data_IF_066456748526
#
_entry.id   IF_066456748526
#
_cell.length_a   1.000
_cell.length_b   1.000
_cell.length_c   1.000
_cell.angle_alpha   90.00
_cell.angle_beta   90.00
_cell.angle_gamma   90.00
#
_symmetry.space_group_name_H-M   'P 1'
#
loop_
_entity.id
_entity.type
_entity.pdbx_description
1 polymer ?
#
# COMPACT_ATOMS: atom_id res chain seq x y z
N UNK A 1 11.58 -13.97 -12.74
CA UNK A 1 11.39 -15.33 -11.36
C UNK A 1 10.00 -14.21 -10.73
N UNK A 2 9.16 -14.74 -11.36
CA UNK A 2 7.72 -13.55 -11.28
C UNK A 2 7.25 -13.55 -9.79
N UNK A 3 7.46 -12.53 -8.97
CA UNK A 3 7.30 -12.82 -7.82
C UNK A 3 5.46 -12.97 -7.74
N UNK A 4 5.30 -14.13 -7.14
CA UNK A 4 3.82 -14.71 -7.04
C UNK A 4 3.25 -13.96 -6.24
N UNK A 5 2.23 -12.74 -5.74
CA UNK A 5 1.82 -12.37 -5.53
C UNK A 5 0.02 -12.55 -6.27
N UNK A 6 -0.87 -13.18 -4.47
CA UNK A 6 -1.88 -13.74 -4.71
C UNK A 6 -2.80 -12.41 -3.49
N UNK A 7 -4.32 -12.10 -4.67
CA UNK A 7 -4.79 -10.61 -3.81
C UNK A 7 -6.06 -11.00 -4.03
N UNK A 8 -7.05 -10.93 -2.78
CA UNK A 8 -7.89 -11.88 -2.54
C UNK A 8 -8.79 -10.84 -1.92
N UNK A 9 -10.19 -11.24 -2.64
CA UNK A 9 -11.61 -10.60 -1.75
C UNK A 9 -12.04 -11.40 -0.98
N UNK A 10 -12.21 -11.00 0.46
CA UNK A 10 -13.08 -11.50 1.36
C UNK A 10 -12.76 -12.92 1.60
N UNK A 11 -11.14 -13.76 1.85
CA UNK A 11 -11.10 -15.09 1.76
C UNK A 11 -11.33 -15.32 3.05
N UNK A 12 -12.70 -17.00 2.92
CA UNK A 12 -12.76 -17.38 4.07
C UNK A 12 -11.96 -18.05 5.00
N UNK A 13 -11.70 -17.81 6.52
CA UNK A 13 -10.57 -18.54 7.10
C UNK A 13 -9.73 -19.75 6.78
N UNK A 14 -10.80 -20.76 6.13
CA UNK A 14 -9.77 -22.32 5.58
C UNK A 14 -9.01 -22.29 4.27
N UNK A 15 -9.22 -20.73 3.67
CA UNK A 15 -8.51 -20.56 2.52
C UNK A 15 -7.64 -19.88 2.74
N UNK A 16 -7.34 -18.81 3.82
CA UNK A 16 -6.46 -18.39 4.34
C UNK A 16 -5.37 -19.24 5.14
N UNK A 17 -5.82 -19.72 5.77
CA UNK A 17 -5.04 -20.98 6.27
C UNK A 17 -4.21 -21.89 5.61
N UNK A 18 -4.82 -22.22 4.61
CA UNK A 18 -4.07 -23.40 3.02
C UNK A 18 -2.92 -22.18 2.26
N UNK A 19 -3.39 -21.01 2.09
CA UNK A 19 -2.74 -20.13 1.57
C UNK A 19 -1.40 -20.07 2.44
N UNK A 20 -1.64 -19.35 3.61
CA UNK A 20 -0.06 -19.15 4.70
C UNK A 20 0.24 -20.39 4.50
N UNK A 21 0.11 -21.58 4.48
CA UNK A 21 0.29 -23.15 4.69
C UNK A 21 1.46 -23.04 3.25
N UNK A 22 0.90 -22.45 2.28
CA UNK A 22 1.50 -22.95 1.19
C UNK A 22 2.45 -21.82 0.43
N UNK A 23 2.88 -20.71 1.17
CA UNK A 23 3.73 -19.71 1.01
C UNK A 23 5.53 -20.40 0.77
N UNK A 24 5.75 -19.53 -0.47
CA UNK A 24 6.99 -19.89 -0.31
C UNK A 24 8.29 -19.08 0.40
N UNK A 25 9.41 -18.97 0.88
CA UNK A 25 10.14 -17.70 1.42
C UNK A 25 10.77 -17.04 -0.14
N UNK A 26 10.69 -16.55 0.01
CA UNK A 26 11.67 -15.08 -0.44
C UNK A 26 10.68 -14.60 -1.81
N UNK A 27 9.64 -15.42 -2.32
CA UNK A 27 8.72 -15.51 -3.37
C UNK A 27 7.32 -15.16 -3.48
N UNK A 28 6.58 -15.49 -2.13
CA UNK A 28 5.40 -15.24 -1.73
C UNK A 28 4.86 -14.39 -0.93
N UNK A 29 4.18 -13.50 -1.46
CA UNK A 29 3.27 -12.42 -0.75
C UNK A 29 1.92 -12.70 -0.50
N UNK A 30 0.89 -12.23 0.02
CA UNK A 30 -0.56 -12.35 0.20
C UNK A 30 -1.23 -11.25 0.17
N UNK A 31 -1.77 -11.12 -0.24
CA UNK A 31 -2.70 -9.42 -0.15
C UNK A 31 -4.50 -9.74 0.50
N UNK A 32 -4.69 -9.09 1.54
CA UNK A 32 -6.25 -9.48 1.33
C UNK A 32 -7.04 -7.51 1.79
N UNK A 33 -7.27 -7.69 0.97
CA UNK A 33 -8.42 -5.90 0.58
C UNK A 33 -9.87 -6.06 1.50
N UNK A 34 -9.87 -5.57 1.83
CA UNK A 34 -11.41 -4.82 2.36
C UNK A 34 -11.94 -4.06 1.72
N UNK A 35 -13.24 -4.43 1.12
CA UNK A 35 -13.91 -4.20 0.14
C UNK A 35 -15.04 -3.09 1.00
N UNK A 36 -15.69 -2.16 1.81
CA UNK A 36 -16.60 -1.43 1.53
C UNK A 36 -17.70 -1.32 1.14
N UNK A 37 -18.98 -1.09 0.62
CA UNK A 37 -19.29 -0.42 -0.43
C UNK A 37 -19.48 0.85 -0.61
N UNK A 38 -18.22 1.30 -1.35
CA UNK A 38 -18.04 3.01 -1.25
C UNK A 38 -16.42 3.04 -1.05
N UNK A 39 -15.85 2.67 -0.60
CA UNK A 39 -14.09 2.60 -0.26
C UNK A 39 -13.16 2.30 -1.40
N UNK A 40 -12.29 3.34 -2.25
CA UNK A 40 -11.32 3.16 -3.13
C UNK A 40 -10.74 1.84 -2.62
N UNK A 41 -10.52 1.14 -3.71
CA UNK A 41 -9.70 0.02 -3.98
C UNK A 41 -8.31 0.20 -3.37
N UNK A 42 -7.60 -0.51 -2.66
CA UNK A 42 -6.17 -0.08 -2.44
C UNK A 42 -5.66 0.50 -0.91
N UNK A 43 -6.30 1.34 -0.20
CA UNK A 43 -6.55 2.19 0.49
C UNK A 43 -6.99 1.11 2.25
N UNK A 44 -7.68 -0.37 2.33
CA UNK A 44 -8.13 -0.53 3.03
C UNK A 44 -7.24 -2.01 2.78
N UNK A 45 -5.56 -2.96 3.25
CA UNK A 45 -5.38 -4.15 3.03
C UNK A 45 -4.36 -4.47 3.87
N UNK A 46 -4.67 -6.07 3.98
CA UNK A 46 -3.37 -6.73 5.31
C UNK A 46 -2.59 -7.44 3.80
N UNK A 47 -1.36 -6.86 3.77
CA UNK A 47 -0.07 -8.27 3.42
C UNK A 47 0.68 -8.52 4.17
N UNK A 48 0.69 -10.02 3.88
CA UNK A 48 1.88 -10.83 4.23
C UNK A 48 3.01 -11.43 3.46
N UNK A 49 4.04 -11.33 3.80
CA UNK A 49 5.21 -11.81 2.80
C UNK A 49 5.84 -12.48 3.91
N UNK A 50 6.27 -13.79 3.26
CA UNK A 50 7.26 -15.11 3.84
C UNK A 50 9.11 -14.39 3.28
N UNK A 51 9.73 -13.85 4.16
CA UNK A 51 10.83 -13.25 4.39
C UNK A 51 12.16 -14.83 4.05
N UNK A 52 12.73 -14.58 3.68
CA UNK A 52 13.96 -15.67 3.20
C UNK A 52 14.33 -16.30 4.65
N UNK A 53 14.71 -15.75 5.50
CA UNK A 53 15.01 -16.08 6.94
C UNK A 53 14.02 -16.86 7.83
N UNK A 54 12.99 -16.66 6.98
CA UNK A 54 11.28 -17.47 7.37
C UNK A 54 10.31 -16.31 8.69
N UNK A 55 11.01 -15.45 8.60
CA UNK A 55 10.30 -14.63 9.19
C UNK A 55 9.24 -14.43 8.18
N UNK A 56 7.66 -14.01 9.16
CA UNK A 56 6.46 -13.59 8.23
C UNK A 56 6.47 -11.83 8.66
N UNK A 57 6.63 -11.03 7.27
CA UNK A 57 6.25 -9.64 7.75
C UNK A 57 4.66 -9.32 7.62
N UNK A 58 4.57 -8.63 7.90
CA UNK A 58 2.65 -8.43 8.11
C UNK A 58 2.90 -6.71 8.18
N UNK A 59 1.60 -6.37 7.10
CA UNK A 59 1.75 -5.13 7.00
C UNK A 59 0.66 -4.45 6.53
N UNK A 60 -0.41 -3.59 7.16
CA UNK A 60 -1.50 -3.47 6.91
C UNK A 60 -1.97 -1.27 7.01
N UNK A 61 -2.59 -1.25 6.02
CA UNK A 61 -2.84 -0.04 5.53
C UNK A 61 -4.53 0.14 5.99
N UNK A 62 -4.93 1.39 6.56
CA UNK A 62 -6.10 1.72 7.35
C UNK A 62 -6.52 3.06 6.65
N UNK A 63 -6.97 2.55 5.83
CA UNK A 63 -7.62 3.80 4.83
C UNK A 63 -6.62 5.17 3.71
N UNK A 64 -5.69 5.14 4.95
CA UNK A 64 -4.67 6.02 4.06
C UNK A 64 -3.43 6.06 4.15
N UNK A 65 -2.12 6.73 3.15
CA UNK A 65 -0.76 6.41 2.97
C UNK A 65 -0.04 6.69 4.51
N UNK A 66 -0.64 7.58 5.60
CA UNK A 66 0.02 8.28 6.52
C UNK A 66 -0.25 6.77 7.85
N UNK A 67 -1.70 5.57 8.02
CA UNK A 67 -2.22 5.02 8.71
C UNK A 67 -1.52 3.29 7.93
N UNK A 68 -0.49 3.16 8.04
CA UNK A 68 0.72 2.22 7.22
C UNK A 68 1.43 1.72 8.83
N UNK A 69 0.87 0.31 8.72
CA UNK A 69 1.61 -0.39 9.46
C UNK A 69 2.30 -1.80 8.80
N UNK A 70 3.15 -2.29 10.18
CA UNK A 70 4.46 -3.29 9.51
C UNK A 70 4.77 -3.62 10.85
N UNK A 71 4.54 -5.22 11.48
CA UNK A 71 4.91 -5.84 12.27
C UNK A 71 5.40 -7.31 11.22
N UNK A 72 6.97 -7.83 12.45
CA UNK A 72 7.80 -9.29 12.34
C UNK A 72 7.31 -10.22 12.82
N UNK A 73 6.72 -11.63 12.81
CA UNK A 73 6.43 -12.59 13.46
C UNK A 73 6.74 -13.91 13.02
N UNK A 74 7.01 -14.88 13.55
CA UNK A 74 7.43 -16.14 13.43
C UNK A 74 6.58 -16.92 13.62
N UNK A 75 5.21 -16.62 14.06
CA UNK A 75 4.21 -17.55 13.97
C UNK A 75 3.43 -17.25 12.86
N UNK A 76 3.24 -18.77 12.27
CA UNK A 76 2.12 -18.84 10.89
C UNK A 76 0.61 -18.92 11.60
N UNK A 77 0.66 -19.27 12.90
CA UNK A 77 -0.73 -19.03 13.81
C UNK A 77 -1.32 -18.02 13.92
N UNK A 78 -0.43 -17.22 14.75
CA UNK A 78 -0.85 -15.39 14.61
C UNK A 78 -1.13 -15.07 13.22
N UNK A 79 -0.12 -15.29 12.45
CA UNK A 79 -0.79 -14.60 11.20
C UNK A 79 -2.07 -15.04 10.54
N UNK A 80 -2.47 -16.29 10.41
CA UNK A 80 -3.61 -16.55 10.11
C UNK A 80 -4.87 -16.74 10.71
N UNK A 81 -4.59 -16.16 12.41
CA UNK A 81 -5.32 -15.63 12.88
C UNK A 81 -5.80 -13.76 12.59
N UNK A 82 -4.70 -13.33 12.27
CA UNK A 82 -4.58 -11.92 11.75
C UNK A 82 -5.48 -11.42 10.20
N UNK A 83 -5.29 -12.42 9.42
CA UNK A 83 -6.07 -12.23 8.45
C UNK A 83 -7.86 -12.40 8.69
N UNK A 84 -7.80 -13.73 9.25
CA UNK A 84 -9.31 -14.15 9.37
C UNK A 84 -10.35 -12.96 10.19
N UNK A 85 -9.56 -12.62 11.08
CA UNK A 85 -9.62 -11.39 12.39
C UNK A 85 -9.70 -9.89 11.39
N UNK A 86 -9.03 -9.81 10.32
CA UNK A 86 -9.12 -8.64 9.21
C UNK A 86 -10.30 -9.24 7.99
N UNK A 87 -10.44 -10.31 7.78
CA UNK A 87 -11.56 -10.29 6.91
C UNK A 87 -13.29 -10.28 7.29
N UNK A 88 -12.92 -10.86 8.44
CA UNK A 88 -14.13 -10.29 9.29
C UNK A 88 -14.32 -9.51 9.68
N UNK A 89 -13.49 -8.15 9.64
CA UNK A 89 -13.93 -6.41 10.22
C UNK A 89 -13.87 -6.48 12.00
N UNK A 90 -13.17 -7.19 12.35
CA UNK A 90 -13.13 -6.67 13.82
C UNK A 90 -11.69 -6.22 13.98
N UNK A 91 -11.81 -5.50 14.79
CA UNK A 91 -10.80 -5.08 15.68
C UNK A 91 -9.45 -5.60 16.35
N UNK A 92 -9.71 -6.91 17.21
CA UNK A 92 -9.01 -7.61 17.69
C UNK A 92 -7.63 -8.42 16.53
N UNK A 93 -7.63 -8.26 15.77
CA UNK A 93 -6.60 -9.26 15.13
C UNK A 93 -5.49 -8.38 14.95
N UNK A 94 -5.42 -7.05 15.30
CA UNK A 94 -4.21 -6.04 15.49
C UNK A 94 -3.35 -6.65 16.87
N UNK A 95 -4.39 -7.03 17.72
CA UNK A 95 -3.88 -7.51 18.94
C UNK A 95 -3.17 -8.40 19.55
N UNK A 96 -1.99 -7.96 20.09
CA UNK A 96 -0.52 -9.25 19.79
C UNK A 96 0.08 -9.11 19.32
N UNK A 97 0.40 -8.02 18.10
CA UNK A 97 1.76 -7.43 17.40
C UNK A 97 2.47 -6.23 17.89
N UNK A 98 3.52 -6.00 17.82
CA UNK A 98 3.90 -4.93 18.21
C UNK A 98 4.40 -4.06 16.49
N UNK A 99 3.35 -3.47 16.30
CA UNK A 99 2.88 -2.65 15.25
C UNK A 99 4.22 -1.30 15.21
N UNK A 100 4.77 -1.24 13.97
CA UNK A 100 5.43 0.04 13.80
C UNK A 100 4.59 0.70 13.17
N UNK A 101 4.40 2.06 12.91
CA UNK A 101 4.05 2.84 11.94
C UNK A 101 4.87 3.51 11.03
N UNK A 102 4.86 2.78 9.62
CA UNK A 102 5.90 3.06 8.76
C UNK A 102 5.45 4.46 7.76
N UNK A 103 3.92 5.14 8.05
CA UNK A 103 3.55 5.66 7.27
C UNK A 103 3.62 6.86 6.71
N UNK A 104 4.93 7.52 7.76
CA UNK A 104 6.30 8.47 7.58
C UNK A 104 6.67 8.31 5.98
N UNK A 105 6.54 7.16 5.56
CA UNK A 105 7.45 6.56 4.33
C UNK A 105 6.72 7.18 3.03
N UNK A 106 5.32 6.87 3.21
CA UNK A 106 4.62 7.35 2.45
C UNK A 106 3.32 8.25 2.05
N UNK A 107 3.40 9.18 3.17
CA UNK A 107 2.92 10.43 3.48
C UNK A 107 3.59 11.64 2.65
N UNK A 108 4.87 11.70 2.70
CA UNK A 108 5.30 12.44 1.24
C UNK A 108 5.55 12.78 -0.26
N UNK A 109 4.55 11.53 -0.92
CA UNK A 109 3.93 11.10 -1.82
C UNK A 109 4.03 12.89 -2.84
N UNK A 110 3.88 12.90 -4.12
CA UNK A 110 3.77 14.66 -4.99
C UNK A 110 2.34 14.98 -4.36
N UNK A 111 1.78 14.70 -3.65
CA UNK A 111 0.28 15.37 -3.16
C UNK A 111 0.90 16.33 -1.95
N UNK A 112 1.82 16.10 -1.22
CA UNK A 112 2.26 17.18 -0.18
C UNK A 112 2.27 18.90 -0.58
N UNK A 113 1.41 19.53 -0.04
CA UNK A 113 1.19 20.34 -0.04
C UNK A 113 2.23 21.25 -0.38
N UNK A 114 2.66 21.72 -1.43
CA UNK A 114 4.13 23.07 -1.90
C UNK A 114 4.32 23.67 -0.49
N UNK A 115 5.11 23.25 0.66
CA UNK A 115 5.19 24.51 1.36
C UNK A 115 6.14 25.60 0.43
N UNK A 116 5.57 26.75 0.70
CA UNK A 116 7.13 28.00 0.34
C UNK A 116 7.84 28.10 0.77
N UNK A 117 9.28 27.40 0.24
CA UNK A 117 10.24 27.62 1.18
C UNK A 117 10.79 28.83 0.76
N UNK A 118 9.96 29.52 2.13
CA UNK A 118 10.95 31.28 2.78
C UNK A 118 12.03 30.98 3.22
N UNK A 119 13.19 30.85 2.65
CA UNK A 119 14.48 31.49 2.87
C UNK A 119 15.32 31.55 1.60
N UNK A 120 16.06 32.84 0.72
CA UNK A 120 17.19 33.80 1.73
C UNK A 120 17.72 34.14 0.64
N UNK A 121 18.12 35.52 0.10
CA UNK A 121 18.94 35.93 -0.22
C UNK A 121 20.03 35.51 -0.93
N UNK A 122 19.99 36.13 -2.04
CA UNK A 122 20.92 37.07 -2.67
C UNK A 122 20.99 37.41 -4.53
N UNK A 123 21.52 38.59 -4.59
CA UNK A 123 20.99 39.22 -6.28
C UNK A 123 22.28 39.26 -7.06
N UNK A 124 21.95 39.09 -8.24
CA UNK A 124 22.51 39.19 -9.42
C UNK A 124 23.89 38.34 -10.19
N UNK A 125 24.37 38.30 -11.25
CA UNK A 125 23.18 39.02 -13.02
C UNK A 125 23.40 38.45 -13.70
N UNK A 126 22.89 38.11 -15.15
CA UNK A 126 22.53 38.47 -16.34
C UNK A 126 22.75 37.33 -17.10
N UNK A 127 21.76 37.25 -18.41
CA UNK A 127 21.95 36.04 -19.22
C UNK A 127 20.76 35.68 -19.65
N UNK A 128 20.52 36.71 -20.71
CA UNK A 128 19.43 36.28 -21.79
C UNK A 128 19.54 35.39 -22.66
N UNK A 129 18.72 34.40 -22.97
CA UNK A 129 18.36 33.84 -23.81
C UNK A 129 16.77 33.08 -24.44
N UNK A 130 16.44 33.40 -25.38
CA UNK A 130 15.57 32.64 -25.93
C UNK A 130 15.36 30.65 -26.34
N UNK A 131 14.33 30.76 -26.36
CA UNK A 131 13.95 29.32 -26.93
C UNK A 131 12.94 28.18 -26.37
N UNK A 132 12.00 28.81 -27.56
CA UNK A 132 10.40 27.55 -27.91
C UNK A 132 9.84 26.88 -27.07
N UNK A 133 8.64 26.96 -27.24
CA UNK A 133 7.52 26.01 -26.68
C UNK A 133 7.14 24.54 -27.36
N UNK A 134 7.62 23.50 -26.18
CA UNK A 134 7.33 22.19 -27.19
C UNK A 134 5.94 21.80 -26.63
N UNK A 135 5.08 21.24 -27.35
CA UNK A 135 3.87 20.98 -27.09
C UNK A 135 3.47 19.92 -26.19
N UNK A 136 2.32 19.90 -25.17
CA UNK A 136 1.90 18.79 -24.60
C UNK A 136 0.88 18.65 -24.95
N UNK A 137 0.67 17.38 -25.94
CA UNK A 137 -1.03 17.01 -26.26
C UNK A 137 -0.92 15.47 -26.22
N UNK A 138 -1.71 14.97 -25.19
CA UNK A 138 -2.43 14.47 -25.46
C UNK A 138 -3.17 13.38 -24.22
N UNK A 139 -4.26 13.94 -23.82
CA UNK A 139 -5.25 13.09 -23.19
C UNK A 139 -6.80 13.38 -22.74
N UNK A 140 -7.75 12.95 -23.79
CA UNK A 140 -9.10 13.07 -23.04
C UNK A 140 -10.12 13.46 -24.64
N UNK A 141 -10.25 12.39 -25.03
CA UNK A 141 -11.95 12.26 -25.20
C UNK A 141 -12.66 10.49 -24.93
N UNK A 142 -13.49 10.51 -24.26
CA UNK A 142 -14.17 9.55 -23.71
C UNK A 142 -15.87 10.09 -23.88
N UNK A 143 -16.96 9.90 -24.49
CA UNK A 143 -18.56 10.21 -24.53
C UNK A 143 -18.77 11.00 -25.33
N UNK A 144 -19.86 10.66 -26.60
CA UNK A 144 -20.77 9.95 -26.50
C UNK A 144 -21.93 10.56 -27.55
N UNK A 145 -22.77 9.70 -27.85
CA UNK A 145 -24.38 9.65 -27.55
C UNK A 145 -25.04 10.06 -28.47
N UNK A 146 -26.19 9.69 -29.01
CA UNK A 146 -27.27 9.74 -30.25
C UNK A 146 -26.54 10.36 -31.96
N UNK A 147 -27.77 9.81 -32.84
CA UNK A 147 -28.73 9.48 -32.22
C UNK A 147 -29.08 8.24 -33.90
#
# INVERSE_FOLDING_TARGET
MTERGLSMRDPGAAALSRLVANMQRGDSHLIVERFGAGEPAGDWYVQVRLRENGVYELEYRDGVPAEHYRTLTVSPAKVVSALVGWSEGRAAWRAGFDWTNIGHWFADGPDAPLVPDGRGDRPGPGGSRAGAPGGYSDYGSYGGSGE
#
